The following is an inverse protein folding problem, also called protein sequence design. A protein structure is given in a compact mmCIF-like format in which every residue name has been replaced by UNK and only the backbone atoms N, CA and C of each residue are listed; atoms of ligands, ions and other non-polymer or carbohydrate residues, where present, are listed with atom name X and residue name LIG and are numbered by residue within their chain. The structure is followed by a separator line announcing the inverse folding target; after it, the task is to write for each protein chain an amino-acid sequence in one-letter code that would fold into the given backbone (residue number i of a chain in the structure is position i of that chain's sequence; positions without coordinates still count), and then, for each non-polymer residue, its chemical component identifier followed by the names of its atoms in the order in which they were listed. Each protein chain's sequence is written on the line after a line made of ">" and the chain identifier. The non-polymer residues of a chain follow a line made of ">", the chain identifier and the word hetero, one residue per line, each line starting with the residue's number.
data_IF_261789096585
#
_entry.id   IF_261789096585
#
_cell.length_a   1.000
_cell.length_b   1.000
_cell.length_c   1.000
_cell.angle_alpha   90.00
_cell.angle_beta   90.00
_cell.angle_gamma   90.00
#
_symmetry.space_group_name_H-M   'P 1'
#
loop_
_entity.id
_entity.type
_entity.pdbx_description
1 polymer ?
#
# COMPACT_ATOMS: atom_id res chain seq x y z
N UNK A 1 4.86 -8.24 -3.88
CA UNK A 1 3.18 -7.57 -3.91
C UNK A 1 2.18 -9.29 -3.47
N UNK A 2 2.74 -10.27 -3.67
CA UNK A 2 1.78 -11.25 -3.22
C UNK A 2 0.72 -10.55 -1.75
N UNK A 3 2.23 -10.01 -1.09
CA UNK A 3 1.11 -9.75 0.74
C UNK A 3 0.72 -8.74 0.69
N UNK A 4 0.57 -7.53 0.42
CA UNK A 4 -0.42 -6.38 0.86
C UNK A 4 -1.59 -6.79 0.32
N UNK A 5 -2.19 -7.74 -0.89
CA UNK A 5 -3.42 -8.58 -1.17
C UNK A 5 -3.81 -9.27 -0.05
N UNK A 6 -2.86 -10.59 -0.07
CA UNK A 6 -3.01 -11.36 1.21
C UNK A 6 -3.35 -11.05 2.89
N UNK A 7 -2.80 -9.53 3.14
CA UNK A 7 -2.65 -9.20 4.29
C UNK A 7 -3.90 -8.30 4.61
N UNK A 8 -4.10 -7.52 3.81
CA UNK A 8 -5.29 -7.10 3.39
C UNK A 8 -6.58 -7.32 2.33
N UNK A 9 -7.25 -8.32 2.69
CA UNK A 9 -8.17 -9.11 1.81
C UNK A 9 -9.33 -7.64 2.22
N UNK A 10 -10.10 -7.45 0.54
CA UNK A 10 -10.68 -6.37 0.77
C UNK A 10 -10.61 -4.77 0.14
N UNK A 11 -9.64 -4.77 1.22
CA UNK A 11 -8.67 -3.31 0.95
C UNK A 11 -8.52 -3.11 -0.42
N UNK A 12 -7.88 -3.78 -0.82
CA UNK A 12 -6.85 -3.44 -2.19
C UNK A 12 -7.58 -3.59 -3.17
N UNK A 13 -8.23 -2.70 -3.86
CA UNK A 13 -8.87 -2.65 -5.26
C UNK A 13 -8.08 -2.78 -6.38
N UNK A 14 -7.30 -2.32 -6.56
CA UNK A 14 -6.30 -2.34 -7.47
C UNK A 14 -5.26 -2.26 -7.72
N UNK A 15 -3.95 -2.64 -8.14
CA UNK A 15 -2.74 -2.43 -8.41
C UNK A 15 -2.17 -2.12 -10.07
N UNK A 16 -1.17 -1.44 -9.92
CA UNK A 16 -0.29 -1.35 -11.07
C UNK A 16 1.04 -0.72 -11.14
N UNK A 17 1.40 -1.27 -12.24
CA UNK A 17 3.31 -1.19 -11.71
C UNK A 17 3.56 -0.59 -13.31
N UNK A 18 3.59 0.60 -13.21
CA UNK A 18 4.27 1.72 -14.50
C UNK A 18 5.45 2.29 -13.98
N UNK A 19 6.27 1.78 -15.15
CA UNK A 19 7.40 2.24 -15.30
C UNK A 19 8.58 1.98 -13.76
N UNK A 20 8.27 1.17 -13.00
CA UNK A 20 9.01 0.80 -12.20
C UNK A 20 8.16 1.13 -10.62
N UNK A 21 7.28 2.72 -10.85
CA UNK A 21 6.41 2.76 -9.56
C UNK A 21 5.33 1.42 -9.70
N UNK A 22 4.96 1.20 -8.03
CA UNK A 22 3.62 0.74 -7.87
C UNK A 22 2.66 1.59 -7.07
N UNK A 23 1.71 1.64 -8.36
CA UNK A 23 0.07 2.41 -7.38
C UNK A 23 -0.31 0.95 -6.74
N UNK A 24 -0.90 1.59 -5.87
CA UNK A 24 -2.22 0.49 -4.68
C UNK A 24 -3.43 1.94 -4.80
N UNK A 25 -4.59 1.21 -5.13
CA UNK A 25 -6.13 1.65 -4.56
C UNK A 25 -6.82 0.97 -3.73
N UNK A 26 -6.63 2.16 -2.77
CA UNK A 26 -7.39 1.30 -1.37
C UNK A 26 -8.54 1.82 -0.76
N UNK A 27 -9.23 1.41 -0.25
CA UNK A 27 -10.64 1.75 0.68
C UNK A 27 -10.22 3.08 1.75
N UNK A 28 -11.05 4.15 1.60
CA UNK A 28 -10.01 4.62 2.64
C UNK A 28 -10.35 4.57 4.07
N UNK A 29 -11.02 3.66 4.64
CA UNK A 29 -11.10 3.06 5.80
C UNK A 29 -9.46 2.05 6.15
N UNK A 30 -8.94 1.58 4.90
CA UNK A 30 -7.51 0.72 5.62
C UNK A 30 -6.46 1.60 5.15
N UNK A 31 -6.29 3.26 4.77
CA UNK A 31 -5.24 3.97 4.72
C UNK A 31 -4.66 3.94 6.08
N UNK A 32 -4.71 4.44 6.98
CA UNK A 32 -4.05 4.51 8.13
C UNK A 32 -3.25 3.07 8.80
N UNK A 33 -4.23 1.63 8.48
CA UNK A 33 -3.30 0.28 8.74
C UNK A 33 -2.40 -0.05 7.77
N UNK A 34 -2.98 -0.01 6.23
CA UNK A 34 -1.88 0.29 5.19
C UNK A 34 -0.53 0.99 5.13
N UNK A 35 -0.55 2.36 5.63
CA UNK A 35 0.10 3.39 5.98
C UNK A 35 1.36 2.60 7.19
N UNK A 36 0.73 2.62 8.17
CA UNK A 36 1.48 1.87 9.35
C UNK A 36 2.01 0.31 9.13
N UNK A 37 1.71 -0.09 8.26
CA UNK A 37 2.35 -1.77 7.68
C UNK A 37 3.64 -1.37 6.91
N UNK A 38 2.90 -0.49 5.65
CA UNK A 38 4.37 0.00 5.02
C UNK A 38 5.44 0.49 5.45
N UNK A 39 5.52 1.47 6.47
CA UNK A 39 6.12 2.02 7.46
C UNK A 39 7.15 1.17 8.51
N UNK A 40 6.08 0.14 9.11
CA UNK A 40 6.71 -0.50 10.44
C UNK A 40 7.30 -1.69 9.52
N UNK A 41 6.77 -2.46 8.63
CA UNK A 41 6.96 -3.43 8.30
C UNK A 41 7.97 -3.82 6.89
N UNK A 42 7.47 -2.89 6.17
CA UNK A 42 8.18 -2.67 4.65
C UNK A 42 9.45 -1.05 4.86
N UNK A 43 9.69 -0.36 5.74
CA UNK A 43 10.37 0.40 6.14
C UNK A 43 10.05 1.51 5.07
N UNK A 44 9.31 1.68 4.87
CA UNK A 44 9.10 3.31 4.26
C UNK A 44 8.85 4.23 4.83
N UNK A 45 9.95 4.95 5.70
CA UNK A 45 10.37 5.86 6.49
C UNK A 45 9.58 7.56 5.79
N UNK A 46 9.99 7.78 4.62
CA UNK A 46 9.79 8.95 3.96
C UNK A 46 8.17 8.79 3.43
N UNK A 47 7.76 10.08 3.49
CA UNK A 47 6.35 10.47 2.93
C UNK A 47 6.69 11.44 1.85
N UNK A 48 6.42 11.42 0.41
CA UNK A 48 6.64 12.16 -0.44
C UNK A 48 5.27 12.62 -0.83
N UNK A 49 5.24 14.00 -0.30
CA UNK A 49 3.90 15.11 -1.12
C UNK A 49 4.50 15.23 -2.29
N UNK A 50 3.74 15.06 -3.21
CA UNK A 50 3.58 16.05 -4.52
C UNK A 50 2.64 16.78 -4.96
#
# INVERSE_FOLDING_TARGET
>A
MRRIGDRFPGALQESSDFRGDLSIVITPEAVVEVARYLKVEEGFDYFLYA
#
